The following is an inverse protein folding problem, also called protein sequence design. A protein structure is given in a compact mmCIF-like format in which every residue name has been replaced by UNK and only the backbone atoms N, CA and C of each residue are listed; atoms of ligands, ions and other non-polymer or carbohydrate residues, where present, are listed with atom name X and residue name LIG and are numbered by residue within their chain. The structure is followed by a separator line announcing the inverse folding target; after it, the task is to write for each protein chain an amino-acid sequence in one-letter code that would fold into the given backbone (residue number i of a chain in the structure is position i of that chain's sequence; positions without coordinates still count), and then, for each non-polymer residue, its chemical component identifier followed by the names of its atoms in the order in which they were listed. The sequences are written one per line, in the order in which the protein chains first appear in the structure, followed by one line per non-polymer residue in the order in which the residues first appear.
data_IF_561827704024
#
_entry.id   IF_561827704024
#
_cell.length_a   1.000
_cell.length_b   1.000
_cell.length_c   1.000
_cell.angle_alpha   90.00
_cell.angle_beta   90.00
_cell.angle_gamma   90.00
#
_symmetry.space_group_name_H-M   'P 1'
#
loop_
_entity.id
_entity.type
_entity.pdbx_description
1 polymer ?
#
# COMPACT_ATOMS: atom_id res chain seq x y z
N UNK A 1 -39.60 45.20 25.65
CA UNK A 1 -39.45 44.39 24.24
C UNK A 1 -38.41 44.90 23.31
N UNK A 2 -37.02 43.98 23.37
CA UNK A 2 -36.15 44.58 22.64
C UNK A 2 -35.46 43.59 22.00
N UNK A 3 -35.67 42.97 20.51
CA UNK A 3 -35.46 42.31 19.83
C UNK A 3 -33.94 41.78 20.20
N UNK A 4 -34.08 40.06 20.18
CA UNK A 4 -32.80 39.72 19.69
C UNK A 4 -32.40 39.65 18.48
N UNK A 5 -31.51 40.21 18.36
CA UNK A 5 -30.85 40.51 16.52
C UNK A 5 -30.60 38.85 16.44
N UNK A 6 -31.47 38.66 15.74
CA UNK A 6 -30.70 36.87 14.96
C UNK A 6 -30.11 37.55 13.80
N UNK A 7 -28.56 37.66 14.32
CA UNK A 7 -27.41 37.53 13.61
C UNK A 7 -27.23 36.19 12.55
N UNK A 8 -27.85 36.46 11.37
CA UNK A 8 -27.53 35.33 10.04
C UNK A 8 -26.19 34.85 10.14
N UNK A 9 -25.86 33.88 10.35
CA UNK A 9 -24.60 33.24 10.22
C UNK A 9 -25.35 31.58 9.66
N UNK A 10 -26.06 32.05 8.62
CA UNK A 10 -26.61 31.13 7.37
C UNK A 10 -26.11 30.88 6.28
N UNK A 11 -24.69 31.38 6.55
CA UNK A 11 -23.39 31.11 5.19
C UNK A 11 -23.41 29.72 5.04
N UNK A 12 -24.16 29.31 3.88
CA UNK A 12 -23.53 28.03 3.30
C UNK A 12 -22.63 27.26 3.83
N UNK A 13 -23.09 26.21 5.23
CA UNK A 13 -22.29 25.45 5.95
C UNK A 13 -23.16 23.95 4.90
N UNK A 14 -23.75 24.22 3.85
CA UNK A 14 -24.81 23.28 3.07
C UNK A 14 -23.87 22.73 1.71
N UNK A 15 -22.60 23.32 1.71
CA UNK A 15 -21.96 22.71 0.64
C UNK A 15 -20.94 22.19 1.44
N UNK A 16 -19.81 22.70 2.56
CA UNK A 16 -19.02 21.89 2.90
C UNK A 16 -18.74 20.86 3.50
N UNK A 17 -20.28 20.58 4.16
CA UNK A 17 -19.99 19.29 4.64
C UNK A 17 -20.39 18.20 3.81
N UNK A 18 -21.21 18.76 2.52
CA UNK A 18 -21.23 17.72 1.32
C UNK A 18 -20.00 17.60 0.72
N UNK A 19 -19.04 18.67 0.65
CA UNK A 19 -17.43 18.19 -0.08
C UNK A 19 -16.66 17.23 1.05
N UNK A 20 -17.07 17.19 2.40
CA UNK A 20 -16.04 16.47 3.17
C UNK A 20 -16.39 15.00 3.00
N UNK A 21 -18.01 14.83 3.05
CA UNK A 21 -18.84 13.36 3.15
C UNK A 21 -18.20 12.73 1.56
N UNK A 22 -18.05 13.48 0.57
CA UNK A 22 -17.99 13.08 -1.14
C UNK A 22 -16.32 12.73 -0.79
N UNK A 23 -15.61 13.29 -0.66
CA UNK A 23 -13.91 13.09 0.07
C UNK A 23 -14.14 11.89 0.88
N UNK A 24 -14.71 11.89 1.93
CA UNK A 24 -14.69 10.65 2.58
C UNK A 24 -14.86 9.23 2.18
N UNK A 25 -16.43 9.38 1.28
CA UNK A 25 -16.78 8.34 0.70
C UNK A 25 -15.96 7.97 -0.65
N UNK A 26 -14.65 8.65 -1.70
CA UNK A 26 -13.77 8.30 -2.36
C UNK A 26 -12.49 7.98 -1.53
N UNK A 27 -12.40 8.15 -0.06
CA UNK A 27 -10.84 8.08 0.14
C UNK A 27 -11.44 6.27 0.86
N UNK A 28 -12.64 6.29 1.04
CA UNK A 28 -13.24 4.78 0.86
C UNK A 28 -13.15 3.92 0.32
N UNK A 29 -13.92 3.95 -0.81
CA UNK A 29 -13.86 3.33 -1.52
C UNK A 29 -12.26 3.14 -2.32
N UNK A 30 -11.31 4.28 -2.44
CA UNK A 30 -9.87 3.69 -2.61
C UNK A 30 -9.50 2.79 -2.09
N UNK A 31 -9.61 2.57 -0.29
CA UNK A 31 -9.05 2.43 0.79
C UNK A 31 -9.45 0.70 0.03
N UNK A 32 -10.51 0.69 -0.05
CA UNK A 32 -11.05 -0.92 -0.09
C UNK A 32 -10.57 -1.36 -1.31
N UNK A 33 -10.43 -0.63 -3.03
CA UNK A 33 -9.91 -0.74 -3.71
C UNK A 33 -8.09 -1.24 -3.56
N UNK A 34 -7.62 -0.50 -2.92
CA UNK A 34 -6.18 -0.15 -2.38
C UNK A 34 -5.57 -1.54 -1.58
N UNK A 35 -6.80 -1.81 -0.81
CA UNK A 35 -6.17 -2.73 -0.09
C UNK A 35 -6.24 -4.40 -0.33
N UNK A 36 -7.17 -4.22 -1.48
CA UNK A 36 -7.05 -5.64 -2.67
C UNK A 36 -5.72 -5.91 -3.00
N UNK A 37 -5.30 -4.67 -4.04
CA UNK A 37 -3.62 -4.25 -4.30
C UNK A 37 -2.54 -4.81 -3.10
N UNK A 38 -2.78 -4.14 -1.83
CA UNK A 38 -1.41 -4.53 -0.95
C UNK A 38 -1.84 -6.27 -0.20
N UNK A 39 -3.07 -6.71 -0.17
CA UNK A 39 -2.83 -8.30 0.36
C UNK A 39 -2.47 -8.64 -1.10
N UNK A 40 -2.97 -8.63 -2.02
CA UNK A 40 -1.81 -9.47 -3.42
C UNK A 40 -0.57 -8.99 -3.25
N UNK A 41 -0.57 -8.08 -3.09
CA UNK A 41 0.84 -7.73 -2.75
C UNK A 41 2.12 -8.45 -1.39
N UNK A 42 1.16 -8.36 -0.03
CA UNK A 42 1.99 -9.31 1.17
C UNK A 42 2.13 -10.55 0.11
N UNK A 43 1.19 -10.90 -0.20
CA UNK A 43 1.23 -12.65 -0.98
C UNK A 43 2.65 -12.84 -1.94
N UNK A 44 2.67 -11.68 -2.38
CA UNK A 44 3.91 -12.18 -3.69
C UNK A 44 5.05 -11.79 -2.70
N UNK A 45 5.49 -10.79 -2.02
CA UNK A 45 6.17 -10.63 -0.96
C UNK A 45 6.57 -11.80 0.24
N UNK A 46 5.93 -12.20 0.43
CA UNK A 46 5.96 -13.41 1.41
C UNK A 46 5.97 -12.95 3.05
N UNK A 47 5.96 -12.11 3.22
CA UNK A 47 6.38 -11.34 4.75
C UNK A 47 5.42 -10.25 4.96
N UNK A 48 5.18 -9.90 6.50
CA UNK A 48 4.09 -9.28 7.28
C UNK A 48 4.63 -8.01 7.10
N UNK A 49 5.39 -7.54 6.77
CA UNK A 49 5.70 -5.74 5.72
C UNK A 49 5.69 -5.79 4.82
N UNK A 50 5.92 -4.67 4.29
CA UNK A 50 5.89 -4.15 2.75
C UNK A 50 5.78 -3.13 2.10
N UNK A 51 6.46 -2.76 0.83
CA UNK A 51 6.03 -1.59 0.02
C UNK A 51 6.31 -1.79 -1.44
N UNK A 52 5.82 -1.42 -2.26
CA UNK A 52 5.78 -1.54 -3.75
C UNK A 52 5.98 0.16 -4.07
N UNK A 53 6.93 0.93 -4.91
CA UNK A 53 6.49 2.19 -5.89
C UNK A 53 5.88 1.44 -6.88
N UNK A 54 5.15 2.41 -7.26
CA UNK A 54 4.81 2.11 -8.94
C UNK A 54 4.57 3.40 -9.95
N UNK A 55 5.30 3.72 -10.62
CA UNK A 55 5.96 4.41 -11.45
C UNK A 55 4.28 4.72 -12.63
N UNK A 56 3.92 6.00 -12.63
CA UNK A 56 2.75 6.40 -13.55
C UNK A 56 3.99 7.86 -14.34
N UNK A 57 2.80 7.89 -15.59
CA UNK A 57 3.45 9.18 -16.22
C UNK A 57 3.04 10.15 -15.59
N UNK A 58 2.28 10.07 -14.56
CA UNK A 58 1.43 11.50 -13.38
C UNK A 58 2.79 11.35 -12.23
N UNK A 59 3.16 10.27 -11.70
CA UNK A 59 4.25 10.46 -10.88
C UNK A 59 4.38 9.25 -10.12
N UNK A 60 5.10 8.96 -8.54
CA UNK A 60 4.86 7.78 -7.80
C UNK A 60 3.78 7.18 -7.21
N UNK A 61 3.37 6.08 -7.27
CA UNK A 61 2.12 5.79 -6.13
C UNK A 61 2.88 4.48 -5.11
N UNK A 62 3.33 4.62 -4.10
CA UNK A 62 3.24 3.91 -3.15
C UNK A 62 2.24 3.01 -2.18
N UNK A 63 1.97 1.65 -2.46
CA UNK A 63 1.44 0.99 -2.07
C UNK A 63 2.43 0.14 -0.25
N UNK A 64 1.99 0.51 0.47
CA UNK A 64 2.38 -0.15 1.86
C UNK A 64 1.18 -0.59 2.61
N UNK A 65 2.17 -2.16 3.13
CA UNK A 65 1.25 -2.80 3.59
C UNK A 65 1.85 -3.68 5.28
N UNK A 66 1.01 -3.87 5.80
CA UNK A 66 1.21 -4.67 6.90
C UNK A 66 0.27 -5.80 7.48
N UNK A 67 0.46 -6.73 7.92
CA UNK A 67 -0.45 -8.08 7.92
C UNK A 67 -1.22 -8.47 6.98
N UNK A 68 -1.33 -8.00 5.49
CA UNK A 68 -1.85 -7.98 4.30
C UNK A 68 -3.03 -7.19 4.19
N UNK A 69 -2.58 -5.97 5.38
CA UNK A 69 -3.62 -4.62 5.20
C UNK A 69 -3.36 -3.89 4.49
N UNK A 70 -3.76 -2.64 3.82
CA UNK A 70 -3.09 -1.81 3.21
C UNK A 70 -2.87 -0.85 4.79
N UNK A 71 -1.44 0.02 4.90
CA UNK A 71 -0.90 0.86 5.43
C UNK A 71 -1.40 1.95 5.57
N UNK A 72 -0.72 2.78 4.04
CA UNK A 72 -0.96 3.88 3.57
C UNK A 72 -1.13 3.21 2.19
N UNK A 73 -1.74 4.31 1.48
CA UNK A 73 -1.32 5.02 -0.14
C UNK A 73 -0.75 6.25 -0.20
N UNK A 74 0.05 6.08 -1.35
CA UNK A 74 0.79 7.77 -1.05
C UNK A 74 1.09 7.77 -2.63
N UNK A 75 0.58 9.22 -2.63
CA UNK A 75 0.80 9.53 -4.09
C UNK A 75 2.16 10.74 -4.04
N UNK A 76 2.92 10.51 -5.25
CA UNK A 76 4.05 11.33 -5.19
C UNK A 76 4.02 12.17 -6.72
N UNK A 77 3.49 12.70 -6.52
CA UNK A 77 2.97 13.47 -8.07
C UNK A 77 4.64 13.84 -8.86
N UNK A 78 4.60 14.04 -10.14
CA UNK A 78 6.03 14.91 -10.97
C UNK A 78 5.84 16.33 -10.26
N UNK A 79 5.03 16.87 -9.86
CA UNK A 79 5.13 18.33 -9.01
C UNK A 79 4.37 18.46 -8.46
N UNK A 80 4.36 19.30 -7.34
CA UNK A 80 3.77 19.44 -6.22
C UNK A 80 3.55 18.77 -4.75
N UNK A 81 3.27 18.22 -4.19
CA UNK A 81 3.35 18.17 -2.81
C UNK A 81 2.49 16.32 -2.78
N UNK A 82 3.37 15.74 -2.00
CA UNK A 82 3.04 14.39 -1.67
C UNK A 82 1.78 13.87 -0.93
N UNK A 83 0.49 13.38 -1.46
CA UNK A 83 -0.91 13.26 -1.15
C UNK A 83 -0.65 11.70 -0.79
N UNK A 84 -1.43 11.66 0.83
CA UNK A 84 -1.38 10.70 1.89
C UNK A 84 -2.72 10.19 1.04
N UNK A 85 -3.79 9.58 0.15
CA UNK A 85 -4.54 9.26 -0.08
C UNK A 85 -5.19 8.12 1.05
N UNK A 86 -4.96 7.09 1.33
CA UNK A 86 -4.99 6.56 2.55
C UNK A 86 -3.84 6.70 3.43
N UNK A 87 -4.35 7.15 4.98
CA UNK A 87 -3.26 7.03 6.29
C UNK A 87 -4.06 6.93 7.19
N UNK A 88 -3.29 6.40 8.40
CA UNK A 88 -4.03 6.45 9.83
C UNK A 88 -4.27 8.27 10.36
N UNK A 89 -3.51 9.23 9.49
CA UNK A 89 -3.20 10.78 10.06
C UNK A 89 -4.64 11.33 10.56
N UNK A 90 -4.59 11.32 8.67
CA UNK A 90 -5.70 12.18 8.49
C UNK A 90 -6.48 11.64 6.48
N UNK A 91 -7.41 12.29 6.30
CA UNK A 91 -7.63 12.33 4.95
C UNK A 91 -7.01 13.62 4.15
N UNK A 92 -6.59 12.86 3.11
CA UNK A 92 -6.03 14.69 2.42
C UNK A 92 -7.15 15.32 2.47
N UNK A 93 -6.95 16.57 1.80
CA UNK A 93 -7.88 17.99 1.16
C UNK A 93 -8.45 17.03 -0.39
N UNK A 94 -9.39 17.78 -0.60
CA UNK A 94 -10.60 17.81 -1.48
C UNK A 94 -9.32 17.63 -2.95
N UNK A 95 -8.58 19.02 -3.18
CA UNK A 95 -8.39 19.27 -3.79
C UNK A 95 -7.22 18.41 -4.25
N UNK A 96 -6.02 18.20 -3.25
CA UNK A 96 -4.73 17.06 -3.28
C UNK A 96 -5.73 15.66 -3.79
N UNK A 97 -6.69 15.14 -3.31
CA UNK A 97 -7.52 13.71 -3.53
C UNK A 97 -8.10 13.96 -4.65
N UNK A 98 -8.70 14.78 -5.85
CA UNK A 98 -8.79 15.31 -7.14
C UNK A 98 -7.50 14.95 -7.88
N UNK A 99 -7.00 15.32 -7.42
CA UNK A 99 -5.18 15.40 -8.48
C UNK A 99 -4.66 13.93 -7.96
N UNK A 100 -4.99 12.99 -7.40
CA UNK A 100 -4.44 12.27 -7.08
C UNK A 100 -5.18 10.86 -7.47
N UNK A 101 -6.41 11.18 -7.43
CA UNK A 101 -7.21 9.77 -7.99
C UNK A 101 -8.04 10.49 -9.78
N UNK A 102 -6.95 11.42 -10.45
CA UNK A 102 -7.30 12.09 -11.94
C UNK A 102 -5.97 10.70 -12.62
N UNK A 103 -5.04 10.38 -11.70
CA UNK A 103 -3.74 9.20 -11.94
C UNK A 103 -4.09 8.02 -11.34
N UNK A 104 -5.09 7.67 -10.60
CA UNK A 104 -5.08 6.49 -9.98
C UNK A 104 -5.42 5.32 -10.72
N UNK A 105 -6.18 5.12 -11.70
CA UNK A 105 -6.44 3.79 -12.84
C UNK A 105 -4.93 3.56 -13.87
N UNK A 106 -3.81 4.92 -13.51
CA UNK A 106 -2.45 4.49 -14.00
C UNK A 106 -1.92 3.87 -13.06
N UNK A 107 -2.05 4.15 -11.94
CA UNK A 107 -1.47 3.51 -11.13
C UNK A 107 -1.84 1.68 -10.53
N UNK A 108 -3.21 1.00 -10.90
CA UNK A 108 -4.21 0.06 -11.13
C UNK A 108 -3.19 -0.46 -12.69
N UNK A 109 -3.00 0.19 -13.15
CA UNK A 109 -2.67 -0.66 -14.56
C UNK A 109 -0.73 -0.58 -14.46
N UNK A 110 0.16 -0.10 -13.74
CA UNK A 110 1.46 -0.26 -13.43
C UNK A 110 1.28 -1.33 -12.77
N UNK A 111 0.37 -1.38 -11.43
CA UNK A 111 0.35 -2.99 -10.67
C UNK A 111 -0.03 -4.04 -11.30
N UNK A 112 -0.99 -3.79 -12.86
CA UNK A 112 -1.36 -5.09 -13.38
C UNK A 112 0.30 -5.36 -14.52
N UNK A 113 0.64 -4.23 -14.90
CA UNK A 113 2.08 -4.55 -15.60
C UNK A 113 3.59 -5.08 -14.80
N UNK A 114 3.38 -5.34 -13.05
CA UNK A 114 4.13 -5.59 -12.37
C UNK A 114 4.10 -7.16 -12.18
N UNK A 115 2.71 -6.91 -11.55
CA UNK A 115 2.20 -8.73 -12.16
C UNK A 115 2.61 -9.03 -13.12
N UNK A 116 2.27 -9.10 -14.23
CA UNK A 116 2.61 -9.77 -15.60
C UNK A 116 4.00 -9.65 -15.88
N UNK A 117 4.90 -8.66 -15.06
CA UNK A 117 6.50 -8.75 -15.17
C UNK A 117 6.49 -10.09 -14.59
N UNK A 118 6.34 -10.29 -13.24
CA UNK A 118 6.54 -11.28 -12.24
C UNK A 118 6.34 -13.03 -13.33
N UNK A 119 4.98 -12.94 -14.34
CA UNK A 119 4.72 -14.22 -14.52
C UNK A 119 5.81 -15.08 -15.20
N UNK A 120 6.03 -16.29 -14.77
CA UNK A 120 7.36 -17.32 -15.43
C UNK A 120 8.67 -16.81 -15.02
N UNK A 121 8.69 -15.86 -13.82
CA UNK A 121 10.05 -15.59 -13.62
C UNK A 121 10.68 -16.96 -12.89
N UNK A 122 9.89 -17.88 -12.40
CA UNK A 122 10.50 -18.86 -11.78
C UNK A 122 10.62 -20.45 -12.43
N UNK A 123 10.23 -20.05 -13.92
CA UNK A 123 9.71 -21.75 -14.58
C UNK A 123 11.00 -21.94 -15.13
N UNK A 124 12.21 -21.01 -15.36
CA UNK A 124 13.65 -21.82 -15.79
C UNK A 124 14.39 -22.15 -14.04
N UNK A 125 13.65 -21.89 -13.06
CA UNK A 125 14.32 -22.39 -11.88
C UNK A 125 13.99 -23.88 -11.41
N UNK A 126 15.37 -24.42 -11.35
CA UNK A 126 15.63 -25.81 -10.73
C UNK A 126 15.24 -26.00 -8.95
N UNK A 127 14.51 -26.75 -8.60
CA UNK A 127 14.60 -27.45 -7.15
C UNK A 127 15.70 -28.32 -6.76
N UNK A 128 16.32 -29.17 -8.05
CA UNK A 128 16.83 -30.21 -7.80
C UNK A 128 18.42 -29.76 -7.29
N UNK A 129 18.30 -30.24 -5.69
CA UNK A 129 20.17 -29.50 -5.05
C UNK A 129 20.61 -30.97 -4.60
N UNK A 130 22.18 -30.82 -4.58
CA UNK A 130 22.68 -31.88 -4.33
C UNK A 130 22.95 -32.52 -2.87
N UNK A 131 22.77 -34.04 -2.39
CA UNK A 131 22.95 -34.38 -0.64
C UNK A 131 23.62 -33.58 -0.16
N UNK A 132 23.75 -33.06 0.81
CA UNK A 132 24.59 -32.32 2.01
C UNK A 132 25.15 -33.55 1.98
N UNK A 133 26.47 -32.86 2.56
CA UNK A 133 27.67 -34.08 3.30
C UNK A 133 27.17 -34.12 4.77
N UNK A 134 27.56 -35.33 5.31
CA UNK A 134 27.07 -36.25 6.48
C UNK A 134 28.27 -35.72 7.44
N UNK A 135 27.78 -35.10 8.79
CA UNK A 135 28.70 -35.02 9.76
C UNK A 135 29.01 -36.31 11.05
N UNK A 136 28.21 -37.10 10.62
CA UNK A 136 28.17 -38.34 11.58
C UNK A 136 29.70 -38.96 11.97
N UNK A 137 30.44 -39.03 10.78
CA UNK A 137 31.75 -39.73 11.18
C UNK A 137 32.15 -38.52 12.03
N UNK A 138 32.28 -36.97 12.21
CA UNK A 138 33.10 -36.00 13.00
C UNK A 138 32.42 -36.50 14.69
N UNK A 139 30.46 -36.18 14.54
CA UNK A 139 30.23 -36.66 15.58
C UNK A 139 30.85 -37.79 16.51
N UNK A 140 30.97 -38.81 15.73
CA UNK A 140 31.26 -40.13 16.29
C UNK A 140 32.75 -40.24 16.96
N UNK A 141 33.34 -39.41 16.23
CA UNK A 141 35.03 -39.09 16.40
C UNK A 141 34.92 -38.50 17.96
N UNK A 142 33.74 -37.55 18.23
CA UNK A 142 33.95 -36.45 19.42
C UNK A 142 33.70 -37.45 20.22
N UNK A 143 32.40 -38.03 20.24
CA UNK A 143 32.11 -38.83 21.44
C UNK A 143 32.62 -39.72 22.01
N UNK A 144 33.84 -40.68 21.22
CA UNK A 144 34.82 -41.24 21.28
C UNK A 144 36.04 -40.99 22.18
N UNK A 145 36.28 -39.37 21.77
CA UNK A 145 36.76 -38.31 22.58
C UNK A 145 36.65 -38.28 24.13
N UNK A 146 34.92 -37.64 24.19
CA UNK A 146 34.68 -37.01 25.41
C UNK A 146 34.25 -38.24 26.23
N UNK A 147 34.24 -39.68 25.97
CA UNK A 147 33.55 -41.23 26.66
C UNK A 147 34.82 -41.11 27.43
N UNK A 148 36.03 -40.67 27.16
CA UNK A 148 37.33 -41.47 27.66
C UNK A 148 37.66 -40.54 29.29
#
# INVERSE_FOLDING_TARGET
MTSHADLGFDLDVRDTDAVADRRDELVAAVRDHAGQIAYQLARLQGGDYGRQTLSTSGGEWTVKHEAGELEFLLFSPTSGSDVYVVSTKQPPDPGALATALADYPNAVAAWNDHVASLSGVLDDVSAEFPDPDSTDGLVAERDRVLDR
#
